data_IF_688890504421
#
_entry.id   IF_688890504421
#
_cell.length_a   1.000
_cell.length_b   1.000
_cell.length_c   1.000
_cell.angle_alpha   90.00
_cell.angle_beta   90.00
_cell.angle_gamma   90.00
#
_symmetry.space_group_name_H-M   'P 1'
#
loop_
_entity.id
_entity.type
_entity.pdbx_description
1 polymer ?
#
# COMPACT_ATOMS: atom_id res chain seq x y z
N UNK A 1 21.39 0.91 -33.67
CA UNK A 1 20.71 0.38 -31.87
C UNK A 1 19.34 1.07 -32.30
N UNK A 2 18.59 0.28 -32.34
CA UNK A 2 17.23 0.30 -32.27
C UNK A 2 17.00 0.52 -30.42
N UNK A 3 16.49 1.93 -29.93
CA UNK A 3 16.22 2.40 -28.83
C UNK A 3 15.03 1.68 -28.43
N UNK A 4 15.30 1.24 -27.05
CA UNK A 4 13.97 0.13 -26.38
C UNK A 4 13.08 1.34 -25.85
N UNK A 5 11.75 1.34 -26.47
CA UNK A 5 10.99 1.80 -25.83
C UNK A 5 10.28 1.23 -24.82
N UNK A 6 10.05 1.45 -23.72
CA UNK A 6 9.71 1.29 -22.86
C UNK A 6 8.55 2.48 -22.27
N UNK A 7 7.19 1.38 -21.43
CA UNK A 7 5.84 2.37 -21.48
C UNK A 7 5.68 1.99 -20.05
N UNK A 8 5.48 3.16 -19.46
CA UNK A 8 5.30 3.24 -17.87
C UNK A 8 3.89 3.86 -17.56
N UNK A 9 2.52 3.27 -16.73
CA UNK A 9 2.04 4.07 -16.33
C UNK A 9 1.91 4.78 -15.23
N UNK A 10 1.23 5.77 -15.64
CA UNK A 10 1.52 7.35 -14.99
C UNK A 10 -0.26 7.38 -14.11
N UNK A 11 -0.30 7.97 -12.59
CA UNK A 11 -0.72 8.77 -12.45
C UNK A 11 -0.74 10.10 -11.59
N UNK A 12 -1.69 10.72 -11.63
CA UNK A 12 -1.76 11.83 -10.94
C UNK A 12 -2.87 12.29 -10.42
N UNK A 13 -2.46 12.89 -8.68
CA UNK A 13 -3.29 12.84 -7.81
C UNK A 13 -3.22 14.18 -6.39
N UNK A 14 -4.36 14.03 -6.15
CA UNK A 14 -4.40 15.07 -4.64
C UNK A 14 -4.36 14.81 -3.65
N UNK A 15 -3.46 14.65 -2.32
CA UNK A 15 -2.94 14.24 -1.25
C UNK A 15 -3.61 15.23 -0.24
N UNK A 16 -4.08 15.05 1.02
CA UNK A 16 -3.79 16.19 2.40
C UNK A 16 -3.10 16.52 2.85
N UNK A 17 -1.86 15.65 2.57
CA UNK A 17 -0.61 16.20 2.91
C UNK A 17 0.51 15.33 2.33
N UNK A 18 1.67 15.64 2.74
CA UNK A 18 2.82 14.41 2.30
C UNK A 18 2.78 13.47 3.29
N UNK A 19 2.56 13.49 4.66
CA UNK A 19 2.67 12.19 4.94
C UNK A 19 1.40 11.29 5.01
N UNK A 20 0.33 11.97 4.71
CA UNK A 20 -1.00 11.19 3.88
C UNK A 20 -0.23 10.38 2.74
N UNK A 21 0.39 10.72 2.16
CA UNK A 21 0.71 10.27 0.55
C UNK A 21 1.53 9.28 0.59
N UNK A 22 2.57 9.28 1.72
CA UNK A 22 3.80 8.28 2.38
C UNK A 22 2.90 7.21 2.31
N UNK A 23 2.02 7.51 3.67
CA UNK A 23 1.03 6.66 4.22
C UNK A 23 0.28 5.88 3.76
N UNK A 24 0.06 6.15 2.53
CA UNK A 24 -0.80 5.57 1.25
C UNK A 24 0.40 4.32 0.55
N UNK A 25 1.47 4.61 0.51
CA UNK A 25 2.73 3.49 0.10
C UNK A 25 3.62 3.15 1.52
N UNK A 26 3.09 3.18 2.63
CA UNK A 26 3.62 2.40 3.42
C UNK A 26 3.36 0.87 3.52
N UNK A 27 4.25 0.04 3.50
CA UNK A 27 4.21 -1.34 3.68
C UNK A 27 3.52 -1.64 4.87
N UNK A 28 1.95 -2.98 4.88
CA UNK A 28 2.10 -3.38 6.25
C UNK A 28 2.98 -4.01 6.66
N UNK A 29 3.02 -3.73 7.88
CA UNK A 29 4.17 -4.79 8.51
C UNK A 29 3.45 -5.50 9.41
N UNK A 30 3.74 -6.89 8.62
CA UNK A 30 3.53 -9.15 8.84
C UNK A 30 3.62 -8.65 10.84
N UNK A 31 3.50 -7.61 11.56
CA UNK A 31 3.87 -7.71 13.07
C UNK A 31 2.28 -7.25 13.50
N UNK A 32 1.29 -6.86 12.39
CA UNK A 32 -0.06 -6.77 12.86
C UNK A 32 -0.63 -7.70 13.16
N UNK A 33 -0.52 -8.94 12.06
CA UNK A 33 -1.05 -10.21 12.98
C UNK A 33 -0.83 -11.33 13.82
N UNK A 34 0.46 -11.06 14.56
CA UNK A 34 1.27 -11.48 15.68
C UNK A 34 0.87 -11.92 17.31
N UNK A 35 0.32 -10.60 17.59
CA UNK A 35 0.30 -10.28 18.89
C UNK A 35 -1.30 -10.66 19.20
N UNK A 36 -1.24 -11.88 19.54
CA UNK A 36 -2.45 -12.04 20.35
C UNK A 36 -2.24 -11.54 21.80
N UNK A 37 -3.11 -11.10 22.44
CA UNK A 37 -2.84 -10.36 23.78
C UNK A 37 -2.82 -11.71 25.00
N UNK A 38 -1.64 -12.25 24.52
CA UNK A 38 -1.27 -12.69 25.92
C UNK A 38 -0.94 -11.37 27.38
N UNK A 39 -1.87 -11.25 27.57
CA UNK A 39 -2.60 -10.66 28.69
C UNK A 39 -1.77 -11.62 29.70
N UNK A 40 -0.20 -12.20 30.02
CA UNK A 40 -0.48 -12.86 31.14
C UNK A 40 -0.79 -11.88 31.95
N UNK A 41 -2.28 -11.70 32.75
CA UNK A 41 -2.13 -11.38 34.27
C UNK A 41 -1.66 -12.08 35.45
N UNK A 42 -0.02 -11.52 35.27
CA UNK A 42 0.25 -11.96 36.64
C UNK A 42 0.05 -10.70 37.82
N UNK A 43 -1.05 -10.86 38.30
CA UNK A 43 -1.69 -10.11 39.45
C UNK A 43 -1.88 -11.67 40.27
N UNK A 44 -0.93 -11.86 41.18
CA UNK A 44 -1.34 -12.53 42.46
C UNK A 44 -0.36 -12.47 42.73
N UNK A 45 -0.04 -11.74 44.23
CA UNK A 45 0.64 -11.86 45.18
C UNK A 45 -0.13 -11.95 46.25
N UNK A 46 0.47 -13.47 47.67
CA UNK A 46 0.34 -13.23 48.81
C UNK A 46 -0.74 -14.16 49.12
N UNK A 47 -0.15 -15.75 49.83
CA UNK A 47 -0.25 -16.22 51.24
C UNK A 47 -1.33 -16.91 51.65
N UNK A 48 -0.88 -17.87 52.26
CA UNK A 48 -1.22 -18.44 53.63
C UNK A 48 -2.70 -19.56 53.13
N UNK A 49 -1.91 -21.05 53.87
CA UNK A 49 -2.08 -21.98 54.71
C UNK A 49 -2.96 -23.16 54.35
N UNK A 50 -2.69 -24.07 54.50
CA UNK A 50 -3.68 -25.71 55.49
C UNK A 50 -4.45 -26.28 54.23
N UNK A 51 -3.99 -27.52 54.34
CA UNK A 51 -5.44 -29.00 54.64
C UNK A 51 -5.85 -29.50 53.60
N UNK A 52 -5.30 -30.52 53.21
CA UNK A 52 -6.56 -31.75 53.13
C UNK A 52 -7.32 -31.68 51.46
N UNK A 53 -7.19 -32.99 51.17
CA UNK A 53 -7.71 -34.08 50.64
C UNK A 53 -8.68 -33.78 49.01
N UNK A 54 -8.28 -34.48 48.54
CA UNK A 54 -9.64 -35.11 47.38
C UNK A 54 -9.19 -35.57 45.78
N UNK A 55 -9.31 -36.69 45.98
CA UNK A 55 -9.29 -36.99 44.60
C UNK A 55 -9.01 -36.88 42.99
N UNK A 56 -7.91 -37.46 42.13
CA UNK A 56 -8.71 -37.44 40.90
C UNK A 56 -9.47 -37.07 40.33
N UNK A 57 -10.25 -36.31 39.70
CA UNK A 57 -10.89 -36.29 38.91
C UNK A 57 -10.47 -35.58 37.62
N UNK A 58 -10.45 -37.15 37.00
CA UNK A 58 -9.49 -36.51 35.26
C UNK A 58 -10.94 -36.06 34.52
N UNK A 59 -10.86 -34.68 34.55
CA UNK A 59 -11.61 -34.03 33.44
C UNK A 59 -11.20 -34.19 32.08
N UNK A 60 -11.83 -34.96 31.76
CA UNK A 60 -11.92 -35.25 29.71
C UNK A 60 -11.67 -33.93 29.19
N UNK A 61 -10.50 -33.48 28.95
CA UNK A 61 -10.14 -32.33 27.58
C UNK A 61 -10.77 -32.11 26.90
N UNK A 62 -12.37 -30.85 26.51
CA UNK A 62 -13.05 -31.27 25.61
C UNK A 62 -11.60 -31.25 24.22
N UNK A 63 -12.36 -32.29 23.31
CA UNK A 63 -11.65 -32.64 21.96
C UNK A 63 -11.85 -30.99 21.18
N UNK A 64 -10.71 -30.83 20.62
CA UNK A 64 -10.61 -29.77 19.34
C UNK A 64 -10.59 -28.13 19.52
N UNK A 65 -9.52 -27.33 19.69
CA UNK A 65 -8.85 -26.61 19.01
C UNK A 65 -8.58 -27.01 17.99
N UNK A 66 -9.71 -27.10 16.88
CA UNK A 66 -9.55 -26.82 15.92
C UNK A 66 -8.37 -25.91 15.32
N UNK A 67 -7.17 -26.46 15.12
CA UNK A 67 -6.29 -25.27 13.95
C UNK A 67 -6.62 -25.20 12.68
N UNK A 68 -7.82 -24.73 12.06
CA UNK A 68 -8.31 -23.90 11.12
C UNK A 68 -8.07 -23.13 11.19
N UNK A 69 -6.58 -22.64 11.03
CA UNK A 69 -5.75 -21.71 10.43
C UNK A 69 -6.55 -22.36 8.68
N UNK A 70 -7.57 -21.14 8.81
CA UNK A 70 -8.11 -20.85 7.41
C UNK A 70 -6.53 -20.03 7.08
N UNK A 71 -5.38 -21.05 6.32
CA UNK A 71 -4.89 -20.45 5.00
C UNK A 71 -5.72 -20.09 3.72
N UNK A 72 -6.23 -18.90 4.32
CA UNK A 72 -7.02 -18.22 2.94
C UNK A 72 -5.52 -17.47 1.84
N UNK A 73 -4.46 -18.15 1.54
CA UNK A 73 -4.04 -18.45 0.79
C UNK A 73 -3.79 -16.72 -0.04
N UNK A 74 -4.20 -16.23 0.08
CA UNK A 74 -4.51 -14.97 -0.83
C UNK A 74 -3.43 -13.89 0.45
N UNK A 75 -2.27 -13.89 -0.37
CA UNK A 75 -1.28 -12.89 0.05
C UNK A 75 -2.29 -11.53 -0.19
N UNK A 76 -1.77 -11.03 1.01
CA UNK A 76 -2.20 -9.75 1.29
C UNK A 76 -1.57 -8.55 0.57
N UNK A 77 -2.20 -7.37 -0.08
CA UNK A 77 -1.51 -6.31 -0.47
C UNK A 77 -0.79 -5.70 0.14
N UNK A 78 0.23 -5.34 -0.41
CA UNK A 78 1.54 -5.00 0.03
C UNK A 78 1.55 -3.40 1.27
N UNK A 79 0.63 -2.69 0.26
CA UNK A 79 -0.11 -1.30 1.23
C UNK A 79 -1.32 -1.34 0.50
N UNK A 80 -1.83 0.63 0.62
CA UNK A 80 -2.63 0.76 0.30
C UNK A 80 -2.97 1.16 -1.53
N UNK A 81 -1.96 1.59 -1.76
CA UNK A 81 -1.99 1.94 -3.01
C UNK A 81 -2.14 0.77 -4.04
N UNK A 82 -1.11 -0.69 -3.89
CA UNK A 82 -1.19 -2.09 -4.17
C UNK A 82 -2.70 -2.68 -4.64
N UNK A 83 -3.39 -2.80 -3.41
CA UNK A 83 -5.21 -3.30 -2.88
C UNK A 83 -5.69 -2.32 -3.73
N UNK A 84 -5.58 -0.98 -4.03
CA UNK A 84 -6.56 -0.23 -4.92
C UNK A 84 -6.25 -0.21 -6.33
N UNK A 85 -4.70 -0.54 -6.33
CA UNK A 85 -4.80 -0.90 -8.33
C UNK A 85 -5.23 -2.53 -8.37
N UNK A 86 -5.45 -3.29 -7.30
CA UNK A 86 -5.87 -4.82 -7.34
C UNK A 86 -4.51 -5.60 -7.61
N UNK A 87 -3.13 -5.43 -6.90
CA UNK A 87 -2.43 -5.72 -7.20
C UNK A 87 -2.05 -6.27 -5.52
N UNK A 88 -1.28 -7.25 -5.25
CA UNK A 88 -1.04 -8.09 -3.72
C UNK A 88 0.19 -7.77 -3.78
N UNK A 89 0.93 -7.14 -4.89
CA UNK A 89 2.38 -6.92 -5.02
C UNK A 89 3.02 -6.15 -6.25
N UNK A 90 4.03 -5.20 -5.63
CA UNK A 90 5.09 -5.21 -7.45
C UNK A 90 6.52 -4.39 -6.50
N UNK A 91 7.55 -4.43 -7.47
CA UNK A 91 8.71 -4.20 -7.20
C UNK A 91 8.72 -2.49 -7.25
N UNK A 92 9.05 -1.71 -5.68
CA UNK A 92 9.32 -0.49 -5.48
C UNK A 92 10.58 0.17 -6.42
N UNK A 93 12.03 -0.60 -6.96
CA UNK A 93 12.41 0.06 -7.75
C UNK A 93 11.59 0.21 -9.11
N UNK A 94 10.56 -0.15 -9.26
CA UNK A 94 10.15 0.38 -10.71
C UNK A 94 8.71 0.94 -10.90
N UNK A 95 8.87 1.71 -9.42
CA UNK A 95 7.77 2.65 -8.97
C UNK A 95 8.54 3.91 -8.27
N UNK A 96 8.54 5.35 -9.38
CA UNK A 96 8.95 6.63 -9.13
C UNK A 96 7.54 7.32 -8.34
N UNK A 97 7.68 8.10 -7.48
CA UNK A 97 6.72 8.85 -7.08
C UNK A 97 7.06 9.99 -6.27
N UNK A 98 6.62 10.66 -6.32
CA UNK A 98 6.83 12.54 -5.88
C UNK A 98 5.93 12.61 -5.08
N UNK A 99 5.83 13.70 -3.99
CA UNK A 99 4.47 15.08 -3.52
C UNK A 99 5.27 16.67 -3.98
N UNK A 100 4.31 17.22 -4.29
CA UNK A 100 4.62 19.05 -3.98
C UNK A 100 3.57 19.54 -3.84
N UNK A 101 3.36 20.41 -2.69
CA UNK A 101 2.22 21.07 -2.46
C UNK A 101 1.91 22.48 -3.51
N UNK A 102 3.34 22.76 -3.89
CA UNK A 102 3.11 23.79 -4.74
C UNK A 102 1.51 24.13 -5.99
N UNK A 103 1.45 22.91 -6.62
CA UNK A 103 0.35 22.55 -7.02
C UNK A 103 1.24 23.18 -8.66
N UNK A 104 2.23 23.08 -9.03
CA UNK A 104 2.87 23.17 -10.17
C UNK A 104 3.33 21.85 -10.54
N UNK A 105 2.80 21.42 -11.62
CA UNK A 105 2.71 20.15 -12.14
C UNK A 105 3.89 19.45 -12.95
N UNK A 106 4.85 21.18 -13.22
CA UNK A 106 5.96 20.82 -13.75
C UNK A 106 7.10 20.44 -12.99
N UNK A 107 6.70 21.33 -11.89
CA UNK A 107 7.69 21.11 -10.69
C UNK A 107 7.72 19.58 -9.78
N UNK A 108 6.53 18.59 -10.18
CA UNK A 108 5.76 17.17 -9.65
C UNK A 108 6.52 16.46 -10.74
N UNK A 109 6.43 16.70 -11.98
CA UNK A 109 7.23 15.52 -12.96
C UNK A 109 8.74 15.48 -12.75
N UNK A 110 9.35 16.66 -12.57
CA UNK A 110 10.93 16.91 -12.91
C UNK A 110 11.58 15.68 -11.68
N UNK A 111 12.84 15.92 -12.73
CA UNK A 111 13.43 14.41 -11.83
C UNK A 111 13.27 13.13 -12.11
N UNK A 112 12.04 13.01 -12.48
CA UNK A 112 11.57 11.74 -12.79
C UNK A 112 12.42 11.09 -14.09
N UNK A 113 12.70 9.22 -14.18
CA UNK A 113 12.94 8.83 -15.46
C UNK A 113 12.26 9.11 -16.70
N UNK A 114 12.98 9.69 -17.83
CA UNK A 114 12.65 10.02 -18.94
C UNK A 114 11.00 10.99 -18.60
N UNK A 115 11.70 12.20 -17.43
CA UNK A 115 10.71 13.07 -17.89
C UNK A 115 10.17 13.91 -19.46
N UNK A 116 11.49 14.21 -19.62
CA UNK A 116 11.40 15.05 -21.32
C UNK A 116 10.61 13.86 -22.52
N UNK A 117 10.28 12.79 -22.58
CA UNK A 117 9.54 12.11 -23.44
C UNK A 117 8.13 12.05 -22.86
N UNK A 118 7.81 12.59 -21.67
CA UNK A 118 6.32 12.37 -21.78
C UNK A 118 5.70 13.83 -20.79
N UNK A 119 6.51 14.61 -20.40
CA UNK A 119 6.13 15.51 -19.40
C UNK A 119 5.15 16.55 -20.29
N UNK A 120 5.53 16.99 -21.02
CA UNK A 120 4.77 18.08 -22.17
C UNK A 120 3.45 17.13 -22.47
N UNK A 121 3.24 15.87 -22.75
CA UNK A 121 2.19 14.89 -23.17
C UNK A 121 0.90 15.26 -21.96
N UNK A 122 1.80 14.83 -20.74
CA UNK A 122 0.72 14.67 -19.55
C UNK A 122 0.32 16.23 -19.19
N UNK A 123 1.10 17.46 -19.29
CA UNK A 123 0.94 18.55 -19.18
C UNK A 123 -0.25 18.90 -19.45
N UNK A 124 -0.47 18.84 -21.52
CA UNK A 124 -1.37 18.96 -21.95
C UNK A 124 -2.64 18.16 -21.91
N UNK A 125 -2.70 16.79 -21.60
CA UNK A 125 -3.50 15.62 -20.93
C UNK A 125 -4.25 16.62 -19.82
N UNK A 126 -3.83 16.15 -18.65
CA UNK A 126 -4.47 17.15 -17.27
C UNK A 126 -4.87 18.38 -17.43
N UNK A 127 -4.56 19.22 -18.20
CA UNK A 127 -4.91 20.73 -18.70
C UNK A 127 -6.39 20.11 -19.37
N UNK A 128 -6.45 19.81 -20.58
CA UNK A 128 -7.34 18.98 -21.45
C UNK A 128 -8.96 18.56 -21.03
N UNK A 129 -7.91 17.50 -19.25
CA UNK A 129 -8.82 17.09 -18.56
C UNK A 129 -9.94 17.83 -17.52
N UNK A 130 -9.12 19.07 -17.26
CA UNK A 130 -9.71 19.62 -16.24
C UNK A 130 -9.16 19.34 -14.74
N UNK A 131 -7.98 18.35 -14.83
CA UNK A 131 -8.03 17.82 -13.58
C UNK A 131 -7.39 19.32 -12.87
N UNK A 132 -7.80 19.43 -11.23
CA UNK A 132 -7.24 20.62 -10.48
C UNK A 132 -6.11 20.88 -9.80
N UNK A 133 -6.24 20.91 -8.85
CA UNK A 133 -5.15 21.40 -7.62
C UNK A 133 -4.72 19.73 -7.65
N UNK A 134 -3.46 19.69 -7.86
CA UNK A 134 -2.78 18.16 -8.04
C UNK A 134 -1.47 18.21 -7.01
N UNK A 135 -0.83 17.50 -6.25
CA UNK A 135 0.38 17.91 -5.61
C UNK A 135 0.90 16.11 -5.57
N UNK A 136 0.19 15.14 -6.15
CA UNK A 136 1.16 14.07 -5.89
C UNK A 136 1.16 13.28 -7.50
N UNK A 137 2.51 12.87 -7.83
CA UNK A 137 2.45 12.02 -9.51
C UNK A 137 3.07 10.33 -9.10
N UNK A 138 2.86 9.75 -9.56
CA UNK A 138 3.22 8.40 -9.57
C UNK A 138 3.93 7.84 -11.26
N UNK A 139 4.78 7.03 -11.37
CA UNK A 139 5.18 6.77 -12.77
C UNK A 139 5.51 4.95 -12.39
N UNK A 140 4.65 4.15 -12.76
CA UNK A 140 5.74 3.09 -12.63
C UNK A 140 5.54 2.13 -14.08
N UNK A 141 6.52 1.03 -13.99
CA UNK A 141 6.65 0.12 -15.40
C UNK A 141 5.10 -0.72 -15.86
N UNK A 142 4.81 -0.91 -16.88
CA UNK A 142 3.98 -1.37 -17.42
C UNK A 142 3.58 -2.78 -16.99
N UNK A 143 4.32 -3.47 -16.53
CA UNK A 143 4.15 -5.04 -16.51
C UNK A 143 3.71 -4.51 -14.91
N UNK A 144 4.18 -4.14 -13.76
CA UNK A 144 3.65 -4.14 -12.53
C UNK A 144 2.55 -3.98 -12.41
N UNK A 145 1.73 -3.58 -13.04
CA UNK A 145 0.23 -3.40 -12.67
C UNK A 145 -0.58 -3.82 -13.72
N UNK A 146 -1.63 -4.92 -13.88
CA UNK A 146 -2.03 -5.13 -15.09
C UNK A 146 -3.38 -4.50 -15.16
N UNK A 147 -4.16 -4.31 -13.99
CA UNK A 147 -5.35 -3.27 -14.40
C UNK A 147 -5.12 -2.10 -13.70
N UNK A 148 -4.68 -0.50 -14.12
CA UNK A 148 -4.14 0.75 -13.07
C UNK A 148 -5.42 1.20 -13.64
N UNK A 149 -6.10 1.98 -12.51
CA UNK A 149 -7.38 2.68 -12.20
C UNK A 149 -7.40 3.93 -11.82
N UNK A 150 -8.32 4.71 -11.94
CA UNK A 150 -8.06 6.15 -10.85
C UNK A 150 -9.12 5.77 -9.68
N UNK A 151 -8.78 5.75 -8.40
CA UNK A 151 -8.96 5.99 -7.52
C UNK A 151 -9.44 7.13 -6.72
N UNK A 152 -10.49 6.85 -5.53
CA UNK A 152 -11.26 8.04 -5.41
C UNK A 152 -11.32 7.58 -3.60
N UNK A 153 -11.07 8.38 -2.81
CA UNK A 153 -10.62 7.95 -1.35
C UNK A 153 -11.44 9.02 -0.53
N UNK A 154 -11.32 8.43 0.83
CA UNK A 154 -11.80 9.75 2.10
C UNK A 154 -10.32 10.85 2.06
N UNK A 155 -10.61 12.08 1.39
CA UNK A 155 -9.78 12.52 1.27
C UNK A 155 -8.85 12.71 0.61
N UNK A 156 -8.66 12.01 -0.88
CA UNK A 156 -7.55 12.11 -1.55
C UNK A 156 -8.41 11.90 -3.22
N UNK A 157 -7.45 11.98 -4.24
CA UNK A 157 -8.04 11.75 -5.47
C UNK A 157 -6.56 10.78 -6.15
N UNK A 158 -6.50 9.64 -7.14
CA UNK A 158 -5.67 9.65 -7.94
C UNK A 158 -5.87 9.67 -9.20
N UNK A 159 -5.89 9.91 -10.49
CA UNK A 159 -6.28 9.88 -11.61
C UNK A 159 -5.73 9.35 -12.26
N UNK A 160 -5.52 8.03 -13.06
CA UNK A 160 -4.57 7.60 -13.37
C UNK A 160 -5.22 7.66 -15.17
N UNK A 161 -3.85 8.78 -15.63
CA UNK A 161 -4.17 9.33 -16.78
C UNK A 161 -3.06 8.06 -18.43
N UNK A 162 -3.03 6.98 -18.09
CA UNK A 162 -2.71 6.29 -19.30
C UNK A 162 -1.42 5.64 -18.71
N UNK A 163 -1.09 4.92 -20.12
CA UNK A 163 0.11 4.62 -20.76
C UNK A 163 1.01 5.62 -21.40
N UNK A 164 2.53 5.48 -21.64
CA UNK A 164 3.59 7.05 -22.11
C UNK A 164 4.29 6.31 -22.49
N UNK A 165 5.01 5.99 -23.26
CA UNK A 165 6.26 5.97 -24.21
C UNK A 165 7.46 6.28 -23.51
N UNK A 166 8.19 5.71 -22.75
CA UNK A 166 9.49 6.40 -21.94
C UNK A 166 10.48 5.86 -22.84
N UNK A 167 11.59 6.50 -23.35
CA UNK A 167 12.70 6.40 -23.96
C UNK A 167 13.60 6.14 -23.03
N UNK A 168 14.46 4.51 -23.31
CA UNK A 168 15.79 3.92 -22.78
C UNK A 168 16.78 3.81 -23.26
#
# INVERSE_FOLDING_TARGET
MTMSMEISHLWIGFFPSEEEFENYFQERSDDAYGRGLYRTSDDDDGDDEEAADAELHEEETPHGINEDYADTGDELPINKFSEEQGETFYDDDRVERSFNDSGDLRALLAGHSNETAYAEHVIAFVESQGIGAMNSFILADKDEFESPRSVHGDGYTLWYIGEFSCLT
#
